data_IF_010512332851
#
_entry.id   IF_010512332851
#
_cell.length_a   1.000
_cell.length_b   1.000
_cell.length_c   1.000
_cell.angle_alpha   90.00
_cell.angle_beta   90.00
_cell.angle_gamma   90.00
#
_symmetry.space_group_name_H-M   'P 1'
#
loop_
_entity.id
_entity.type
_entity.pdbx_description
1 polymer ?
#
# COMPACT_ATOMS: atom_id res chain seq x y z
N UNK A 1 -0.90 -0.45 -17.64
CA UNK A 1 -0.36 0.72 -16.91
C UNK A 1 -0.65 0.13 -15.48
N UNK A 2 0.59 0.00 -14.47
CA UNK A 2 0.95 -0.96 -13.20
C UNK A 2 1.23 -0.22 -12.71
N UNK A 3 0.45 0.72 -12.41
CA UNK A 3 0.11 1.49 -10.72
C UNK A 3 0.05 1.50 -9.55
N UNK A 4 1.16 -0.05 -8.94
CA UNK A 4 0.93 -0.26 -7.95
C UNK A 4 1.51 1.30 -6.84
N UNK A 5 1.79 1.69 -7.42
CA UNK A 5 1.98 3.42 -6.63
C UNK A 5 0.76 3.90 -6.20
N UNK A 6 -0.34 3.34 -6.58
CA UNK A 6 -1.70 3.75 -5.76
C UNK A 6 -1.89 3.11 -4.71
N UNK A 7 -1.38 2.20 -4.47
CA UNK A 7 -1.22 1.16 -3.54
C UNK A 7 -0.43 1.68 -2.03
N UNK A 8 0.01 2.40 -1.94
CA UNK A 8 1.13 3.03 -1.79
C UNK A 8 0.47 4.04 -0.33
N UNK A 9 -0.33 4.68 -0.76
CA UNK A 9 -1.34 5.60 0.21
C UNK A 9 -2.40 4.25 1.43
N UNK A 10 -2.89 3.49 0.51
CA UNK A 10 -3.79 2.68 1.57
C UNK A 10 -2.58 2.08 2.82
N UNK A 11 -1.57 1.68 2.62
CA UNK A 11 -0.80 0.92 3.22
C UNK A 11 -0.32 1.96 3.99
N UNK A 12 0.51 3.27 3.66
CA UNK A 12 0.42 4.41 4.60
C UNK A 12 -0.76 4.60 5.59
N UNK A 13 -1.91 4.76 5.06
CA UNK A 13 -3.05 5.01 6.18
C UNK A 13 -2.95 3.67 7.63
N UNK A 14 -2.96 2.26 7.09
CA UNK A 14 -3.00 1.17 7.65
C UNK A 14 -1.99 1.25 8.59
N UNK A 15 -0.87 1.83 8.07
CA UNK A 15 0.53 1.68 8.87
C UNK A 15 0.69 2.77 9.68
N UNK A 16 -0.12 4.10 9.58
CA UNK A 16 -0.19 5.23 11.01
C UNK A 16 -1.52 4.69 11.78
N UNK A 17 -2.47 4.03 11.07
CA UNK A 17 -3.88 3.27 12.03
C UNK A 17 -3.29 2.26 12.89
N UNK A 18 -1.66 1.64 12.77
CA UNK A 18 -1.20 0.51 13.58
C UNK A 18 -0.03 1.34 14.22
N UNK A 19 -0.23 2.59 14.33
CA UNK A 19 1.35 2.99 15.11
C UNK A 19 2.52 2.59 14.43
N UNK A 20 3.05 1.87 13.36
CA UNK A 20 3.80 0.37 13.03
C UNK A 20 5.05 1.64 12.92
N UNK A 21 5.89 1.94 13.66
CA UNK A 21 6.98 2.75 13.41
C UNK A 21 7.94 1.88 12.41
N UNK A 22 8.21 3.19 11.58
CA UNK A 22 9.40 2.62 10.23
C UNK A 22 9.09 2.35 9.34
N UNK A 23 7.21 2.24 9.28
CA UNK A 23 6.48 2.15 8.03
C UNK A 23 6.58 3.18 6.90
N UNK A 24 6.39 4.17 7.53
CA UNK A 24 6.76 5.56 6.26
C UNK A 24 8.20 5.52 5.62
N UNK A 25 9.15 4.77 6.33
CA UNK A 25 10.86 4.74 6.02
C UNK A 25 10.46 3.48 4.94
N UNK A 26 9.93 2.55 5.28
CA UNK A 26 10.15 1.55 4.47
C UNK A 26 9.22 1.81 2.94
N UNK A 27 7.86 2.19 2.87
CA UNK A 27 7.62 2.81 1.83
C UNK A 27 8.19 3.56 1.08
N UNK A 28 9.04 4.91 1.80
CA UNK A 28 9.52 5.42 1.07
C UNK A 28 10.95 5.01 0.81
N UNK A 29 11.44 3.93 1.55
CA UNK A 29 12.68 3.74 0.83
C UNK A 29 12.12 2.77 -0.30
N UNK A 30 11.59 2.08 -0.60
CA UNK A 30 11.11 1.56 -1.51
C UNK A 30 10.77 2.07 -2.98
N UNK A 31 9.82 3.09 -2.40
CA UNK A 31 9.79 3.65 -3.69
C UNK A 31 10.49 5.38 -3.92
N UNK A 32 11.88 5.28 -3.39
CA UNK A 32 12.79 6.31 -3.46
C UNK A 32 13.58 5.99 -5.18
N UNK A 33 13.03 6.51 -6.11
CA UNK A 33 13.97 6.59 -7.49
C UNK A 33 12.88 5.51 -8.02
N UNK A 34 12.41 4.73 -7.88
CA UNK A 34 11.85 3.72 -8.30
C UNK A 34 10.05 3.33 -8.23
N UNK A 35 9.93 2.86 -9.53
CA UNK A 35 8.20 2.49 -9.04
C UNK A 35 8.47 1.37 -8.24
N UNK A 36 7.06 1.23 -7.04
CA UNK A 36 6.98 0.39 -6.67
C UNK A 36 6.52 -0.73 -7.82
N UNK A 37 6.59 -1.91 -7.64
CA UNK A 37 5.84 -2.78 -8.27
C UNK A 37 5.30 -4.09 -7.41
N UNK A 38 4.45 -4.77 -8.26
CA UNK A 38 4.05 -6.10 -7.25
C UNK A 38 4.81 -6.38 -6.08
N UNK A 39 6.08 -7.22 -6.19
CA UNK A 39 7.07 -7.99 -5.56
C UNK A 39 7.15 -6.95 -4.27
N UNK A 40 7.77 -5.91 -4.52
CA UNK A 40 7.99 -4.81 -3.88
C UNK A 40 7.29 -4.81 -2.54
N UNK A 41 5.95 -4.16 -3.10
CA UNK A 41 5.05 -4.12 -2.59
C UNK A 41 4.16 -5.56 -1.41
N UNK A 42 4.32 -6.41 -1.97
CA UNK A 42 3.95 -7.68 -1.29
C UNK A 42 5.41 -7.83 -0.19
N UNK A 43 6.21 -7.53 -0.61
CA UNK A 43 7.60 -7.91 0.51
C UNK A 43 7.05 -7.02 1.50
N UNK A 44 6.63 -5.89 1.47
CA UNK A 44 6.56 -4.37 2.23
C UNK A 44 5.44 -4.83 3.26
N UNK A 45 4.34 -5.53 2.73
CA UNK A 45 2.78 -5.92 3.43
C UNK A 45 3.49 -6.97 4.21
N UNK A 46 4.44 -8.15 4.01
CA UNK A 46 4.75 -8.97 4.59
C UNK A 46 5.97 -8.83 5.88
N UNK A 47 6.77 -7.61 5.47
CA UNK A 47 7.51 -7.08 6.79
C UNK A 47 6.93 -6.32 7.66
N UNK A 48 5.73 -5.76 7.07
CA UNK A 48 4.75 -5.05 8.47
C UNK A 48 4.42 -5.77 9.41
N UNK A 49 4.68 -5.51 10.84
CA UNK A 49 4.24 -6.01 11.67
C UNK A 49 2.84 -5.74 12.23
N UNK A 50 1.93 -5.69 11.12
CA UNK A 50 -0.13 -6.08 11.18
C UNK A 50 -0.49 -6.99 11.59
N UNK A 51 -1.78 -6.91 12.04
CA UNK A 51 -2.53 -8.51 12.12
C UNK A 51 -3.17 -9.01 10.80
N UNK A 52 -3.17 -10.22 10.96
CA UNK A 52 -2.94 -11.07 9.63
C UNK A 52 -4.39 -10.48 8.64
N UNK A 53 -5.70 -10.18 9.06
CA UNK A 53 -6.82 -9.75 8.44
C UNK A 53 -6.50 -8.26 7.56
N UNK A 54 -5.43 -7.50 8.19
CA UNK A 54 -4.98 -6.15 7.62
C UNK A 54 -4.09 -6.59 6.66
N UNK A 55 -2.86 -7.16 6.70
CA UNK A 55 -1.85 -8.40 5.90
C UNK A 55 -3.20 -8.28 4.34
N UNK A 56 -4.08 -9.53 4.82
CA UNK A 56 -5.02 -10.39 3.93
C UNK A 56 -5.88 -8.68 3.01
N UNK A 57 -6.13 -8.19 3.60
CA UNK A 57 -6.64 -6.67 2.54
C UNK A 57 -5.40 -6.67 1.86
N UNK A 58 -4.40 -5.93 2.25
CA UNK A 58 -3.40 -5.66 1.61
C UNK A 58 -3.05 -5.91 0.69
N UNK A 59 -2.63 -7.60 0.52
CA UNK A 59 -2.90 -8.55 -0.39
C UNK A 59 -4.02 -8.55 -1.62
N UNK A 60 -5.36 -8.30 -1.14
CA UNK A 60 -6.07 -8.45 -1.70
C UNK A 60 -6.34 -7.05 -2.28
N UNK A 61 -5.84 -5.95 -1.61
CA UNK A 61 -6.05 -4.93 -2.79
C UNK A 61 -4.92 -5.29 -4.05
N UNK A 62 -5.36 -4.71 -5.30
CA UNK A 62 -4.90 -4.55 -6.89
C UNK A 62 -5.32 -3.23 -7.40
N UNK A 63 -4.23 -2.53 -8.32
CA UNK A 63 -4.24 -1.43 -8.69
C UNK A 63 -5.66 -1.15 -9.24
N UNK A 64 -6.24 -2.22 -10.15
CA UNK A 64 -7.76 -2.14 -10.36
C UNK A 64 -8.73 -1.55 -10.03
N UNK A 65 -8.48 -2.72 -8.69
CA UNK A 65 -9.77 -2.44 -7.53
C UNK A 65 -9.68 -0.89 -6.71
N UNK A 66 -8.50 -0.84 -6.62
CA UNK A 66 -7.83 0.75 -6.23
C UNK A 66 -8.59 2.38 -6.93
N UNK A 67 -8.12 1.51 -7.97
CA UNK A 67 -8.54 3.13 -9.16
C UNK A 67 -9.78 2.68 -9.32
N UNK A 68 -10.83 1.96 -9.53
CA UNK A 68 -12.10 1.67 -9.50
C UNK A 68 -12.96 2.27 -7.85
N UNK A 69 -11.81 2.12 -6.99
CA UNK A 69 -12.67 2.78 -5.62
C UNK A 69 -12.20 4.12 -5.77
N UNK A 70 -10.87 4.87 -6.37
CA UNK A 70 -10.77 6.22 -6.19
C UNK A 70 -11.37 6.69 -7.07
N UNK A 71 -11.88 6.22 -8.35
CA UNK A 71 -12.61 7.21 -8.89
C UNK A 71 -14.01 7.53 -8.72
N UNK A 72 -14.57 7.16 -7.96
CA UNK A 72 -15.21 7.02 -7.21
C UNK A 72 -15.55 7.96 -6.10
N UNK A 73 -14.13 8.78 -5.79
CA UNK A 73 -14.17 9.53 -4.73
C UNK A 73 -13.77 11.29 -5.64
N UNK A 74 -12.99 11.32 -6.62
CA UNK A 74 -13.29 12.30 -7.53
C UNK A 74 -14.65 12.53 -7.72
N UNK A 75 -15.69 12.87 -7.34
CA UNK A 75 -17.15 13.21 -7.98
C UNK A 75 -17.80 13.73 -6.67
N UNK A 76 -17.62 14.62 -6.37
CA UNK A 76 -18.00 15.61 -4.97
C UNK A 76 -17.88 17.19 -5.78
#
# INVERSE_FOLDING_TARGET
>A
ENSWEILAEPIQMIARKYNIPNSYELLKDASRGKKISKTELHNIISKLNIPKHEKDKLFGLTPTKYIGLSSKLCNG
#
